data_IF_104677683773
#
_entry.id   IF_104677683773
#
_cell.length_a   1.000
_cell.length_b   1.000
_cell.length_c   1.000
_cell.angle_alpha   90.00
_cell.angle_beta   90.00
_cell.angle_gamma   90.00
#
_symmetry.space_group_name_H-M   'P 1'
#
loop_
_entity.id
_entity.type
_entity.pdbx_description
1 polymer ?
#
# COMPACT_ATOMS: atom_id res chain seq x y z
N UNK A 1 -30.69 -30.68 15.85
CA UNK A 1 -29.53 -29.88 16.45
C UNK A 1 -30.12 -28.20 15.74
N UNK A 2 -30.45 -27.47 15.83
CA UNK A 2 -31.24 -26.20 15.53
C UNK A 2 -29.63 -25.45 15.33
N UNK A 3 -29.72 -25.20 14.36
CA UNK A 3 -28.13 -23.38 14.15
C UNK A 3 -28.74 -22.57 14.93
N UNK A 4 -27.71 -22.12 15.62
CA UNK A 4 -27.26 -21.48 16.58
C UNK A 4 -27.29 -20.30 16.26
N UNK A 5 -28.13 -19.61 15.23
CA UNK A 5 -28.69 -18.42 14.35
C UNK A 5 -27.74 -16.85 15.36
N UNK A 6 -27.66 -16.95 16.98
CA UNK A 6 -27.09 -16.01 16.77
C UNK A 6 -25.52 -15.98 17.42
N UNK A 7 -25.04 -17.26 17.56
CA UNK A 7 -23.69 -17.29 17.40
C UNK A 7 -22.64 -17.31 16.21
N UNK A 8 -23.37 -17.57 14.76
CA UNK A 8 -23.20 -17.61 13.98
C UNK A 8 -23.20 -16.17 13.48
N UNK A 9 -23.91 -15.55 14.02
CA UNK A 9 -24.50 -13.75 13.54
C UNK A 9 -22.81 -13.05 14.31
N UNK A 10 -22.94 -13.55 15.45
CA UNK A 10 -21.94 -12.82 16.28
C UNK A 10 -20.48 -13.00 15.53
N UNK A 11 -20.09 -14.47 14.96
CA UNK A 11 -19.51 -14.67 14.40
C UNK A 11 -19.06 -14.19 12.84
N UNK A 12 -19.76 -13.78 12.43
CA UNK A 12 -20.00 -12.81 11.31
C UNK A 12 -19.73 -11.78 11.33
N UNK A 13 -20.45 -11.01 12.68
CA UNK A 13 -19.92 -9.40 12.83
C UNK A 13 -18.59 -9.24 12.90
N UNK A 14 -18.34 -10.20 13.95
CA UNK A 14 -16.29 -10.27 14.02
C UNK A 14 -15.77 -10.18 13.07
N UNK A 15 -15.58 -11.16 11.60
CA UNK A 15 -15.33 -11.29 10.80
C UNK A 15 -15.32 -10.31 9.90
N UNK A 16 -16.38 -9.68 9.90
CA UNK A 16 -16.56 -7.83 8.88
C UNK A 16 -15.71 -6.96 9.98
N UNK A 17 -15.87 -6.89 11.00
CA UNK A 17 -14.89 -6.26 12.46
C UNK A 17 -13.34 -5.99 11.90
N UNK A 18 -13.16 -7.34 11.90
CA UNK A 18 -11.64 -7.73 11.31
C UNK A 18 -11.21 -7.18 9.77
N UNK A 19 -11.98 -7.40 8.88
CA UNK A 19 -12.03 -7.04 7.81
C UNK A 19 -12.05 -5.60 7.83
N UNK A 20 -13.07 -4.93 8.06
CA UNK A 20 -12.67 -3.46 8.54
C UNK A 20 -11.87 -3.25 8.75
N UNK A 21 -11.48 -3.39 10.20
CA UNK A 21 -10.44 -2.78 10.48
C UNK A 21 -8.99 -3.09 9.48
N UNK A 22 -8.41 -3.99 8.67
CA UNK A 22 -7.28 -4.48 7.51
C UNK A 22 -7.48 -3.01 6.59
N UNK A 23 -8.66 -3.03 6.05
CA UNK A 23 -8.75 -1.91 5.09
C UNK A 23 -8.41 -0.59 5.29
N UNK A 24 -9.17 -0.41 6.44
CA UNK A 24 -9.05 0.81 7.17
C UNK A 24 -7.46 1.32 6.88
N UNK A 25 -6.13 0.46 8.00
CA UNK A 25 -5.09 0.42 7.96
C UNK A 25 -4.44 0.09 6.69
N UNK A 26 -4.91 -0.37 5.89
CA UNK A 26 -4.35 -0.73 4.50
C UNK A 26 -4.55 0.82 3.77
N UNK A 27 -5.49 1.99 3.94
CA UNK A 27 -6.20 3.03 3.50
C UNK A 27 -5.10 3.64 4.08
N UNK A 28 -4.94 4.13 5.49
CA UNK A 28 -4.36 4.93 5.54
C UNK A 28 -3.27 5.31 5.78
N UNK A 29 -2.48 4.13 5.65
CA UNK A 29 -1.20 3.35 4.87
C UNK A 29 -0.81 4.16 3.71
N UNK A 30 -1.26 3.69 2.86
CA UNK A 30 -1.86 4.02 1.11
C UNK A 30 -1.38 5.81 1.34
N UNK A 31 -2.45 6.38 2.08
CA UNK A 31 -2.57 7.73 2.33
C UNK A 31 -0.88 8.52 2.61
N UNK A 32 -0.27 7.63 3.40
CA UNK A 32 1.03 7.85 3.87
C UNK A 32 2.12 7.91 3.07
N UNK A 33 2.02 6.71 2.72
CA UNK A 33 3.01 6.37 1.46
C UNK A 33 3.05 7.23 0.35
N UNK A 34 1.37 7.56 -0.21
CA UNK A 34 1.78 8.25 -1.52
C UNK A 34 2.16 9.64 -1.75
N UNK A 35 2.29 10.39 -0.12
CA UNK A 35 2.76 11.73 -0.24
C UNK A 35 4.62 11.34 -0.70
N UNK A 36 5.30 10.66 0.11
CA UNK A 36 6.12 10.48 -0.05
C UNK A 36 7.04 9.57 -1.82
N UNK A 37 5.49 8.99 -2.20
CA UNK A 37 5.53 8.01 -3.87
C UNK A 37 5.84 9.09 -4.98
N UNK A 38 6.51 8.94 -5.37
CA UNK A 38 6.63 9.33 -7.09
C UNK A 38 5.69 8.93 -7.90
N UNK A 39 4.50 10.07 -8.01
CA UNK A 39 2.99 9.79 -8.84
C UNK A 39 3.39 9.26 -10.35
N UNK A 40 4.59 9.96 -11.23
CA UNK A 40 5.01 9.59 -12.25
C UNK A 40 5.95 8.55 -12.39
N UNK A 41 6.47 7.94 -11.04
CA UNK A 41 7.41 6.58 -11.53
C UNK A 41 6.43 5.17 -12.07
N UNK A 42 6.74 5.04 -13.37
CA UNK A 42 5.90 3.71 -13.85
C UNK A 42 7.10 2.39 -14.03
N UNK A 43 5.92 1.29 -13.76
CA UNK A 43 6.69 -0.02 -13.43
C UNK A 43 7.81 -0.60 -13.96
N UNK A 44 8.37 0.23 -14.88
CA UNK A 44 10.19 -0.11 -15.36
C UNK A 44 10.94 0.77 -15.12
N UNK A 45 10.51 1.58 -13.70
CA UNK A 45 11.24 2.64 -12.79
C UNK A 45 11.26 4.16 -14.12
N UNK A 46 10.50 4.55 -14.68
CA UNK A 46 10.81 5.67 -15.54
C UNK A 46 9.70 6.92 -15.02
N UNK A 47 10.43 8.03 -14.92
CA UNK A 47 9.52 9.32 -14.85
C UNK A 47 8.64 9.58 -15.94
N UNK A 48 7.53 9.65 -15.98
CA UNK A 48 6.61 9.81 -16.76
C UNK A 48 5.94 11.47 -16.82
N UNK A 49 6.60 12.00 -15.82
CA UNK A 49 6.54 13.63 -15.78
C UNK A 49 6.98 14.79 -17.12
N UNK A 50 5.36 15.14 -17.69
CA UNK A 50 5.80 16.32 -18.68
C UNK A 50 6.62 17.57 -17.75
N UNK A 51 6.71 17.86 -17.01
CA UNK A 51 7.39 19.21 -16.22
C UNK A 51 8.86 18.36 -14.97
N UNK A 52 8.91 19.24 -14.98
CA UNK A 52 10.65 19.30 -14.04
C UNK A 52 9.90 18.97 -12.60
N UNK A 53 10.92 18.35 -12.11
CA UNK A 53 10.63 18.12 -10.47
C UNK A 53 11.47 17.51 -9.79
N UNK A 54 11.95 17.35 -8.22
CA UNK A 54 13.02 16.98 -7.75
C UNK A 54 13.29 15.28 -7.88
N UNK A 55 12.27 14.96 -7.76
CA UNK A 55 12.38 13.15 -8.11
C UNK A 55 13.27 12.97 -10.13
N UNK A 56 12.87 13.94 -10.76
CA UNK A 56 13.20 13.49 -11.98
C UNK A 56 14.60 13.79 -12.49
N UNK A 57 14.98 12.31 -12.84
CA UNK A 57 16.60 12.60 -13.00
C UNK A 57 16.87 11.49 -14.69
N UNK A 58 18.02 12.68 -15.29
CA UNK A 58 18.06 12.25 -16.66
C UNK A 58 19.50 11.55 -16.65
N UNK A 59 19.71 10.90 -17.59
CA UNK A 59 20.85 9.45 -17.81
C UNK A 59 21.14 9.97 -18.97
N UNK A 60 22.19 9.77 -19.17
CA UNK A 60 23.04 10.31 -20.33
C UNK A 60 23.04 8.99 -21.68
N UNK A 61 21.80 8.97 -21.74
CA UNK A 61 21.74 7.45 -22.94
C UNK A 61 20.83 7.73 -23.58
N UNK A 62 21.41 7.72 -24.64
CA UNK A 62 20.42 8.16 -26.08
C UNK A 62 18.98 7.24 -26.26
N UNK A 63 18.13 7.76 -26.69
CA UNK A 63 16.83 7.35 -26.79
C UNK A 63 15.86 7.18 -25.48
N UNK A 64 16.68 7.19 -24.07
CA UNK A 64 16.11 6.73 -22.84
C UNK A 64 14.90 8.32 -22.19
N UNK A 65 14.16 7.81 -21.81
CA UNK A 65 13.34 9.45 -20.24
C UNK A 65 14.26 8.74 -19.23
N UNK A 66 13.96 10.06 -18.91
CA UNK A 66 14.34 10.48 -17.31
C UNK A 66 13.74 9.00 -16.06
N UNK A 67 14.64 8.67 -15.13
CA UNK A 67 14.53 8.09 -14.43
C UNK A 67 13.59 8.70 -12.78
N UNK A 68 12.96 8.08 -12.59
CA UNK A 68 12.57 8.64 -10.84
C UNK A 68 12.90 8.13 -9.80
N UNK A 69 13.81 8.83 -8.85
CA UNK A 69 14.64 8.46 -7.87
C UNK A 69 13.65 8.49 -6.43
N UNK A 70 12.27 9.01 -6.79
CA UNK A 70 11.53 8.74 -5.39
C UNK A 70 11.54 7.55 -4.89
N UNK A 71 11.07 7.19 -3.79
CA UNK A 71 10.56 5.69 -3.06
C UNK A 71 9.30 5.35 -3.85
N UNK A 72 9.39 3.95 -4.03
CA UNK A 72 8.20 3.38 -4.28
C UNK A 72 8.26 2.16 -3.84
N UNK A 73 8.70 2.04 -2.17
CA UNK A 73 7.83 1.17 -1.41
C UNK A 73 6.85 0.88 -0.77
N UNK A 74 5.89 0.09 -1.43
CA UNK A 74 4.74 -0.04 -0.80
C UNK A 74 4.82 -1.38 0.09
N UNK A 75 5.00 -1.18 1.36
CA UNK A 75 4.58 -2.73 1.66
C UNK A 75 3.11 -2.47 3.00
N UNK A 76 2.07 -3.12 2.17
CA UNK A 76 1.20 -3.01 3.27
C UNK A 76 0.97 -4.03 4.04
N UNK A 77 2.01 -5.28 4.26
CA UNK A 77 1.86 -6.65 4.83
C UNK A 77 2.15 -5.86 6.44
N UNK A 78 2.06 -5.22 7.09
CA UNK A 78 1.76 -5.21 8.39
C UNK A 78 0.22 -4.73 8.38
N UNK A 79 -0.80 -4.77 7.73
CA UNK A 79 -1.95 -3.99 7.93
C UNK A 79 -2.67 -6.20 7.59
N UNK A 80 -1.96 -7.07 7.24
CA UNK A 80 -2.51 -7.86 7.39
C UNK A 80 -2.18 -8.89 8.22
N UNK A 81 -1.01 -8.84 8.80
CA UNK A 81 -0.34 -9.27 9.85
C UNK A 81 -0.84 -8.92 10.99
N UNK A 82 -1.90 -9.33 11.88
CA UNK A 82 -2.68 -9.38 13.38
C UNK A 82 -1.90 -10.06 13.88
N UNK A 83 -1.05 -11.27 13.62
CA UNK A 83 -0.49 -12.20 13.94
C UNK A 83 0.73 -11.62 15.23
N UNK A 84 0.66 -10.45 15.65
CA UNK A 84 1.88 -9.87 17.00
C UNK A 84 1.90 -11.20 17.91
N UNK A 85 3.35 -11.95 17.58
CA UNK A 85 4.60 -11.73 18.72
C UNK A 85 5.31 -11.19 18.00
N UNK A 86 5.63 -9.64 18.41
CA UNK A 86 7.11 -9.19 18.60
C UNK A 86 7.24 -9.36 20.39
N UNK A 87 8.01 -10.60 20.84
CA UNK A 87 8.74 -9.94 21.60
C UNK A 87 9.91 -10.15 21.41
N UNK A 88 10.92 -9.37 21.96
CA UNK A 88 12.18 -8.82 21.90
C UNK A 88 13.31 -10.43 21.64
#
# INVERSE_FOLDING_TARGET
>A
MEPNNSADKKRAERSLDTLFNIFKEISNHADEVIKNRCPYKNAKSRCTAKFECKNQHYIKKFGEGPVCTGSDLLDYRPAWRTDKKISS
#
